data_IF_432601002691
#
_entry.id   IF_432601002691
#
_cell.length_a   1.000
_cell.length_b   1.000
_cell.length_c   1.000
_cell.angle_alpha   90.00
_cell.angle_beta   90.00
_cell.angle_gamma   90.00
#
_symmetry.space_group_name_H-M   'P 1'
#
loop_
_entity.id
_entity.type
_entity.pdbx_description
1 polymer ?
#
# COMPACT_ATOMS: atom_id res chain seq x y z
N UNK A 1 5.04 -25.94 -1.59
CA UNK A 1 3.71 -24.76 -1.53
C UNK A 1 4.26 -24.15 0.27
N UNK A 2 4.69 -22.56 -0.20
CA UNK A 2 5.05 -22.37 0.97
C UNK A 2 4.35 -21.27 1.19
N UNK A 3 2.72 -21.31 1.04
CA UNK A 3 1.88 -20.37 1.76
C UNK A 3 1.56 -18.90 1.07
N UNK A 4 1.18 -18.36 2.17
CA UNK A 4 0.87 -16.88 1.76
C UNK A 4 2.23 -15.86 2.22
N UNK A 5 3.07 -15.48 1.62
CA UNK A 5 4.47 -14.94 1.70
C UNK A 5 4.04 -13.70 2.61
N UNK A 6 3.16 -12.83 2.12
CA UNK A 6 3.07 -11.50 3.11
C UNK A 6 1.16 -11.29 3.26
N UNK A 7 0.82 -10.70 4.15
CA UNK A 7 -0.34 -10.17 4.65
C UNK A 7 -0.39 -8.86 4.85
N UNK A 8 -1.28 -7.73 4.25
CA UNK A 8 -1.71 -6.45 4.63
C UNK A 8 -3.04 -6.10 4.99
N UNK A 9 -3.27 -5.88 6.29
CA UNK A 9 -4.49 -5.51 6.59
C UNK A 9 -4.98 -4.07 6.78
N UNK A 10 -5.75 -3.53 6.20
CA UNK A 10 -6.27 -1.76 6.24
C UNK A 10 -7.38 -1.83 7.08
N UNK A 11 -7.46 -1.03 7.59
CA UNK A 11 -8.72 -0.40 8.83
C UNK A 11 -8.95 0.59 8.87
N UNK A 12 -9.23 1.41 7.66
CA UNK A 12 -9.31 2.91 7.27
C UNK A 12 -8.49 3.54 7.70
N UNK A 13 -8.67 4.79 8.55
CA UNK A 13 -7.45 5.52 8.87
C UNK A 13 -6.66 5.05 10.16
N UNK A 14 -6.80 4.00 10.45
CA UNK A 14 -5.86 3.26 11.50
C UNK A 14 -5.00 2.67 10.89
N UNK A 15 -3.22 2.32 11.78
CA UNK A 15 -2.63 1.59 11.35
C UNK A 15 -2.62 0.43 10.38
N UNK A 16 -2.05 0.54 9.32
CA UNK A 16 -2.04 -0.78 8.51
C UNK A 16 -1.47 -2.32 9.45
N UNK A 17 -1.69 -2.93 9.64
CA UNK A 17 -1.56 -4.58 9.91
C UNK A 17 -0.70 -5.04 8.99
N UNK A 18 1.02 -5.67 9.36
CA UNK A 18 1.20 -6.61 8.19
C UNK A 18 1.92 -7.52 8.68
N UNK A 19 2.07 -8.43 7.81
CA UNK A 19 2.76 -9.66 8.38
C UNK A 19 3.34 -11.08 7.18
N UNK A 20 4.72 -11.03 7.71
CA UNK A 20 5.25 -11.62 6.83
C UNK A 20 5.72 -13.22 7.56
N UNK A 21 6.87 -14.61 6.61
CA UNK A 21 7.12 -15.18 7.60
C UNK A 21 8.29 -14.72 8.44
N UNK A 22 8.99 -13.63 8.51
CA UNK A 22 10.21 -13.26 9.21
C UNK A 22 9.84 -12.10 10.34
N UNK A 23 8.71 -10.99 9.82
CA UNK A 23 8.49 -10.56 10.98
C UNK A 23 7.13 -9.97 10.42
N UNK A 24 6.36 -8.88 12.01
CA UNK A 24 5.01 -8.29 11.77
C UNK A 24 5.44 -7.18 12.14
N UNK A 25 4.05 -6.58 11.77
CA UNK A 25 3.99 -4.94 12.47
C UNK A 25 3.12 -3.90 11.69
N UNK A 26 3.13 -2.94 12.51
CA UNK A 26 2.01 -1.99 12.13
C UNK A 26 2.90 -0.63 11.12
N UNK A 27 1.96 -0.03 10.48
CA UNK A 27 2.48 1.45 9.80
C UNK A 27 1.14 2.14 9.86
N UNK A 28 1.99 3.28 10.23
CA UNK A 28 0.56 4.48 10.70
C UNK A 28 -0.03 4.85 9.25
N UNK A 29 -1.51 5.40 9.19
CA UNK A 29 -1.63 6.40 8.20
C UNK A 29 -1.82 7.68 8.34
N UNK A 30 -1.03 7.86 6.86
CA UNK A 30 -1.12 9.38 6.97
C UNK A 30 -2.30 10.45 7.15
N UNK A 31 -3.28 11.54 8.30
CA UNK A 31 -3.93 12.06 7.93
C UNK A 31 -4.13 12.40 6.71
N UNK A 32 -5.39 12.13 6.65
CA UNK A 32 -6.68 12.54 4.99
C UNK A 32 -7.69 13.60 5.48
N UNK A 33 -7.94 14.36 4.60
CA UNK A 33 -9.03 14.93 4.00
C UNK A 33 -10.30 14.41 3.95
N UNK A 34 -10.71 13.68 4.64
CA UNK A 34 -11.94 12.85 3.59
C UNK A 34 -12.89 13.49 3.44
N UNK A 35 -12.69 13.10 2.46
CA UNK A 35 -14.14 13.78 1.16
C UNK A 35 -15.23 12.91 0.73
N UNK A 36 -14.74 11.50 0.47
CA UNK A 36 -15.28 10.30 -0.52
C UNK A 36 -14.36 8.84 0.26
N UNK A 37 -14.74 8.11 0.63
CA UNK A 37 -13.86 6.27 0.57
C UNK A 37 -13.99 5.91 -0.34
N UNK A 38 -14.71 5.99 -1.52
CA UNK A 38 -14.80 5.43 -2.90
C UNK A 38 -13.23 4.99 -3.05
N UNK A 39 -13.04 3.62 -3.49
CA UNK A 39 -11.90 3.50 -4.19
C UNK A 39 -10.27 3.15 -3.31
N UNK A 40 -10.65 3.75 -1.95
CA UNK A 40 -9.12 3.78 -0.77
C UNK A 40 -8.80 3.18 -0.63
N UNK A 41 -9.68 1.87 -1.25
CA UNK A 41 -8.97 0.76 -0.94
C UNK A 41 -7.85 -0.02 -2.43
N UNK A 42 -8.47 0.74 -3.36
CA UNK A 42 -8.68 -0.01 -4.55
C UNK A 42 -7.13 0.80 -4.98
N UNK A 43 -6.83 2.43 -4.46
CA UNK A 43 -5.65 2.88 -4.60
C UNK A 43 -4.98 2.08 -3.70
N UNK A 44 -5.21 1.87 -2.24
CA UNK A 44 -3.84 1.36 -1.63
C UNK A 44 -3.19 -0.48 -2.43
N UNK A 45 -4.09 -0.79 -2.72
CA UNK A 45 -3.59 -2.28 -3.88
C UNK A 45 -3.23 -1.94 -5.13
N UNK A 46 -3.34 -0.87 -5.66
CA UNK A 46 -2.58 -0.47 -7.10
C UNK A 46 -1.27 0.79 -6.29
N UNK A 47 -1.12 1.24 -5.74
CA UNK A 47 -0.36 1.90 -5.28
C UNK A 47 1.14 0.88 -4.54
N UNK A 48 0.55 -0.26 -4.24
CA UNK A 48 1.64 -1.66 -3.24
C UNK A 48 1.70 -2.41 -4.54
N UNK A 49 1.10 -2.20 -5.57
CA UNK A 49 1.18 -3.34 -6.99
C UNK A 49 2.32 -2.60 -7.92
N UNK A 50 2.03 -1.37 -7.85
CA UNK A 50 3.15 -0.50 -8.44
C UNK A 50 4.23 -0.04 -8.29
N UNK A 51 4.52 -0.84 -6.95
CA UNK A 51 5.89 -0.73 -6.04
C UNK A 51 6.32 -1.53 -6.63
N UNK A 52 5.90 -3.09 -5.97
CA UNK A 52 6.03 -4.18 -6.38
C UNK A 52 6.63 -5.02 -7.76
N UNK A 53 5.68 -4.31 -8.93
CA UNK A 53 6.13 -4.06 -10.10
C UNK A 53 7.06 -3.27 -10.82
N UNK A 54 7.53 -2.35 -10.18
CA UNK A 54 8.65 -1.33 -10.14
C UNK A 54 9.59 -1.97 -9.66
N UNK A 55 9.89 -3.32 -8.42
CA UNK A 55 11.12 -3.31 -7.93
C UNK A 55 11.48 -5.05 -7.84
N UNK A 56 10.30 -5.63 -8.60
CA UNK A 56 10.17 -7.29 -8.54
C UNK A 56 10.41 -7.49 -9.95
N UNK A 57 11.50 -8.62 -10.53
CA UNK A 57 11.20 -8.80 -11.82
C UNK A 57 10.48 -10.32 -12.04
N UNK A 58 10.59 -11.02 -10.82
CA UNK A 58 9.74 -12.39 -10.75
C UNK A 58 9.58 -13.07 -9.64
N UNK A 59 8.72 -13.98 -9.42
CA UNK A 59 8.11 -14.51 -8.19
C UNK A 59 9.13 -14.70 -7.28
N UNK A 60 10.63 -15.69 -8.04
CA UNK A 60 11.45 -15.81 -6.66
C UNK A 60 11.92 -14.82 -6.03
N UNK A 61 12.08 -13.12 -6.93
CA UNK A 61 12.77 -12.21 -6.37
C UNK A 61 11.51 -11.50 -5.43
N UNK A 62 10.47 -11.70 -5.83
CA UNK A 62 8.79 -11.48 -4.54
C UNK A 62 9.03 -11.90 -3.48
N UNK A 63 9.53 -13.38 -3.53
CA UNK A 63 9.96 -14.05 -1.95
C UNK A 63 11.19 -13.20 -1.30
N UNK A 64 12.09 -13.25 -1.62
CA UNK A 64 12.71 -12.47 -0.85
C UNK A 64 12.44 -11.06 -0.46
N UNK A 65 11.80 -10.02 -1.45
CA UNK A 65 11.08 -8.76 -1.36
C UNK A 65 10.28 -8.43 -0.25
N UNK A 66 9.55 -10.03 -0.31
CA UNK A 66 8.62 -10.07 0.98
C UNK A 66 8.58 -9.84 1.99
N UNK A 67 9.99 -10.89 1.96
CA UNK A 67 10.88 -11.14 3.73
C UNK A 67 11.74 -9.44 3.62
N UNK A 68 11.97 -8.64 3.44
CA UNK A 68 12.65 -7.49 3.54
C UNK A 68 11.86 -6.31 3.88
N UNK A 69 12.25 -5.89 5.11
CA UNK A 69 11.21 -4.68 5.89
C UNK A 69 11.10 -3.94 5.53
N UNK A 70 12.28 -3.36 5.00
CA UNK A 70 12.53 -1.86 4.62
C UNK A 70 11.91 -2.19 3.21
N UNK A 71 11.79 -2.87 2.20
CA UNK A 71 11.44 -2.70 0.86
C UNK A 71 9.65 -2.80 1.10
N UNK A 72 9.17 -3.53 2.13
CA UNK A 72 7.78 -3.89 2.31
C UNK A 72 7.24 -2.69 3.14
N UNK A 73 7.68 -1.83 3.99
CA UNK A 73 7.65 -0.66 4.32
C UNK A 73 7.45 0.45 3.35
N UNK A 74 8.75 0.76 2.60
CA UNK A 74 8.87 1.51 1.44
C UNK A 74 7.24 1.35 0.38
N UNK A 75 6.94 0.00 0.18
CA UNK A 75 5.59 0.05 -0.45
C UNK A 75 4.34 0.07 0.11
N UNK A 76 4.53 0.02 1.86
CA UNK A 76 3.33 0.21 2.71
C UNK A 76 2.89 1.29 2.86
N UNK A 77 4.05 2.38 2.27
CA UNK A 77 4.19 3.95 2.72
C UNK A 77 3.61 5.06 1.38
N UNK A 78 3.87 4.43 0.13
CA UNK A 78 3.52 4.52 -0.76
C UNK A 78 2.18 4.46 -1.15
N UNK A 79 1.68 3.55 -0.90
CA UNK A 79 0.12 2.51 -1.14
C UNK A 79 -0.44 3.55 0.13
N UNK A 80 -0.35 3.39 1.09
CA UNK A 80 -1.14 4.34 2.29
C UNK A 80 -1.04 6.03 1.59
N UNK A 81 -0.05 6.37 1.07
CA UNK A 81 -0.32 7.85 0.46
C UNK A 81 -1.32 7.67 -1.07
N UNK A 82 -1.44 6.54 -1.49
CA UNK A 82 -2.37 6.52 -2.73
C UNK A 82 -3.59 6.66 -2.08
N UNK A 83 -3.88 6.01 -1.10
CA UNK A 83 -4.96 5.39 0.07
C UNK A 83 -5.91 6.80 0.18
N UNK A 84 -4.56 7.88 1.00
CA UNK A 84 -5.35 9.07 1.59
C UNK A 84 -5.28 9.86 0.53
N UNK A 85 -4.81 10.15 -0.85
CA UNK A 85 -4.80 11.58 -1.56
C UNK A 85 -6.12 10.79 -2.19
N UNK A 86 -6.71 9.54 -2.44
CA UNK A 86 -7.77 9.13 -3.49
C UNK A 86 -8.91 9.73 -2.25
N UNK A 87 -8.78 9.73 -0.88
CA UNK A 87 -9.76 10.17 -0.17
C UNK A 87 -10.14 11.60 -0.05
N UNK A 88 -9.65 12.23 -0.62
CA UNK A 88 -9.31 13.74 -0.67
C UNK A 88 -9.89 14.28 -1.97
N UNK A 89 -10.49 13.50 -2.76
CA UNK A 89 -11.64 13.67 -3.74
C UNK A 89 -12.75 13.14 -3.92
N UNK A 90 -13.58 13.62 -4.78
CA UNK A 90 -15.32 12.79 -4.98
C UNK A 90 -15.09 11.83 -6.33
N UNK A 91 -15.37 10.69 -5.87
CA UNK A 91 -15.38 9.77 -7.05
C UNK A 91 -14.48 8.34 -7.07
N UNK A 92 -14.80 7.32 -7.42
CA UNK A 92 -13.57 6.60 -7.47
C UNK A 92 -12.42 6.52 -8.67
N UNK A 93 -12.59 6.47 -9.86
CA UNK A 93 -11.57 6.22 -10.35
C UNK A 93 -11.02 7.72 -10.64
N UNK A 94 -11.65 8.52 -10.76
CA UNK A 94 -11.17 10.03 -11.37
C UNK A 94 -10.50 10.57 -10.13
N UNK A 95 -10.78 9.95 -8.89
CA UNK A 95 -10.00 10.11 -7.71
C UNK A 95 -8.19 9.53 -7.29
N UNK A 96 -8.45 8.51 -8.23
CA UNK A 96 -6.77 8.12 -8.28
C UNK A 96 -5.64 8.75 -8.26
N UNK A 97 -4.72 8.77 -7.27
CA UNK A 97 -3.80 9.74 -7.54
C UNK A 97 -2.75 9.70 -8.58
N UNK A 98 -2.09 10.70 -9.39
CA UNK A 98 -0.93 10.66 -10.04
C UNK A 98 0.25 10.37 -9.18
N UNK A 99 1.48 10.38 -9.53
CA UNK A 99 3.00 10.58 -8.90
C UNK A 99 3.18 12.45 -8.58
N UNK A 100 1.92 12.84 -9.09
CA UNK A 100 2.15 14.58 -8.74
C UNK A 100 1.67 14.68 -7.77
N UNK A 101 0.34 13.69 -7.80
CA UNK A 101 -0.88 14.12 -6.50
C UNK A 101 -0.23 13.64 -5.48
N UNK A 102 1.13 12.76 -4.56
CA UNK A 102 0.80 12.06 -3.85
C UNK A 102 2.11 12.90 -3.12
N UNK A 103 1.95 13.24 -1.76
CA UNK A 103 2.66 13.66 -0.71
C UNK A 103 4.57 13.53 -1.15
N UNK A 104 5.31 14.51 -0.76
CA UNK A 104 6.55 14.06 -0.52
C UNK A 104 6.72 12.84 0.46
#
# INVERSE_FOLDING_TARGET
>A
DNGVSLVLMTDGGEPITFSSCSFSGTYPCPPANVVDTTAAGDAFVGGFLYQVASLVSDKNEFTYWANNFEKVLTAIDFATKCGASTVAKFGAFDALPTHEDLPA
#
